data_IF_473617180789
#
_entry.id   IF_473617180789
#
_cell.length_a   1.000
_cell.length_b   1.000
_cell.length_c   1.000
_cell.angle_alpha   90.00
_cell.angle_beta   90.00
_cell.angle_gamma   90.00
#
_symmetry.space_group_name_H-M   'P 1'
#
loop_
_entity.id
_entity.type
_entity.pdbx_description
1 polymer ?
#
# COMPACT_ATOMS: atom_id res chain seq x y z
N UNK A 1 27.72 -42.35 17.17
CA UNK A 1 27.66 -41.74 15.71
C UNK A 1 28.13 -42.85 14.50
N UNK A 2 27.53 -43.89 13.62
CA UNK A 2 28.82 -44.30 13.31
C UNK A 2 29.57 -44.66 11.97
N UNK A 3 31.10 -45.14 12.33
CA UNK A 3 32.14 -44.34 11.60
C UNK A 3 32.34 -44.83 10.35
N UNK A 4 31.48 -46.09 9.81
CA UNK A 4 31.11 -46.55 8.46
C UNK A 4 30.12 -45.54 7.93
N UNK A 5 29.57 -44.40 8.56
CA UNK A 5 28.72 -43.69 7.47
C UNK A 5 29.58 -42.42 7.61
N UNK A 6 30.18 -41.79 8.08
CA UNK A 6 31.41 -41.45 7.73
C UNK A 6 32.19 -41.45 6.99
N UNK A 7 32.38 -42.35 6.92
CA UNK A 7 33.62 -42.74 6.17
C UNK A 7 33.13 -42.77 4.44
N UNK A 8 31.56 -43.09 4.82
CA UNK A 8 30.83 -43.46 3.43
C UNK A 8 30.62 -41.81 2.97
N UNK A 9 29.89 -40.64 3.52
CA UNK A 9 29.59 -39.65 2.81
C UNK A 9 31.32 -38.71 2.76
N UNK A 10 32.16 -38.74 3.26
CA UNK A 10 33.87 -38.36 2.55
C UNK A 10 33.78 -38.85 1.55
N UNK A 11 34.14 -40.32 1.30
CA UNK A 11 33.96 -41.14 0.09
C UNK A 11 33.72 -40.55 -0.78
N UNK A 12 32.19 -40.16 -1.14
CA UNK A 12 31.09 -39.78 -1.78
C UNK A 12 31.34 -38.44 -2.51
N UNK A 13 32.33 -37.46 -2.05
CA UNK A 13 32.74 -35.98 -2.47
C UNK A 13 34.05 -36.21 -2.88
N UNK A 14 34.54 -37.42 -3.96
CA UNK A 14 35.37 -37.60 -5.03
C UNK A 14 34.98 -36.71 -5.95
N UNK A 15 35.44 -35.32 -5.97
CA UNK A 15 35.92 -34.37 -6.98
C UNK A 15 37.48 -33.29 -6.33
N UNK A 16 38.37 -34.54 -6.85
CA UNK A 16 39.77 -34.27 -7.24
C UNK A 16 40.39 -33.56 -6.18
N UNK A 17 40.69 -33.94 -4.94
CA UNK A 17 41.92 -33.39 -4.54
C UNK A 17 42.86 -34.36 -4.00
N UNK A 18 44.04 -35.13 -4.69
CA UNK A 18 44.74 -35.97 -4.40
C UNK A 18 45.88 -35.59 -3.07
N UNK A 19 45.73 -34.66 -2.20
CA UNK A 19 46.70 -34.33 -0.81
C UNK A 19 45.90 -34.90 0.49
N UNK A 20 44.79 -35.93 0.54
CA UNK A 20 44.38 -36.12 1.69
C UNK A 20 45.18 -37.90 1.43
N UNK A 21 46.39 -38.02 1.96
CA UNK A 21 47.37 -39.26 1.88
C UNK A 21 46.79 -39.92 3.09
N UNK A 22 46.65 -41.59 2.49
CA UNK A 22 46.38 -42.80 3.78
C UNK A 22 46.28 -42.73 4.77
N UNK A 23 47.40 -42.40 5.24
CA UNK A 23 47.94 -42.20 6.16
C UNK A 23 47.43 -41.53 7.80
N UNK A 24 46.75 -40.60 7.21
CA UNK A 24 45.95 -39.38 8.58
C UNK A 24 44.81 -40.18 9.01
N UNK A 25 44.69 -41.60 8.87
CA UNK A 25 43.45 -42.36 9.09
C UNK A 25 43.96 -43.70 9.43
N UNK A 26 45.21 -44.09 9.51
CA UNK A 26 45.96 -45.55 10.08
C UNK A 26 45.98 -45.53 11.51
N UNK A 27 45.82 -44.34 12.27
CA UNK A 27 46.60 -43.98 13.85
C UNK A 27 45.44 -44.27 14.40
N UNK A 28 44.07 -44.68 14.14
CA UNK A 28 42.68 -44.37 15.03
C UNK A 28 43.22 -45.82 15.81
N UNK A 29 43.70 -46.12 16.41
CA UNK A 29 43.59 -47.23 17.37
C UNK A 29 41.89 -47.28 17.95
N UNK A 30 41.73 -48.95 18.00
CA UNK A 30 40.16 -49.08 18.54
C UNK A 30 40.07 -48.81 19.56
N UNK A 31 40.54 -48.67 20.49
CA UNK A 31 40.54 -48.56 21.80
C UNK A 31 40.58 -46.92 22.66
N UNK A 32 40.20 -46.04 22.19
CA UNK A 32 40.21 -44.37 22.63
C UNK A 32 38.42 -43.89 21.88
N UNK A 33 37.57 -43.73 23.11
CA UNK A 33 36.28 -43.38 22.88
C UNK A 33 36.32 -42.07 22.55
N UNK A 34 36.18 -41.48 21.25
CA UNK A 34 36.07 -40.87 20.34
C UNK A 34 37.96 -40.21 20.13
N UNK A 35 37.90 -40.18 19.01
CA UNK A 35 39.50 -39.79 18.40
C UNK A 35 39.86 -37.86 18.62
N UNK A 36 40.72 -37.72 19.21
CA UNK A 36 40.98 -35.97 18.72
C UNK A 36 41.00 -35.85 17.59
N UNK A 37 39.44 -34.76 17.80
CA UNK A 37 38.87 -34.36 16.63
C UNK A 37 40.05 -33.34 15.95
N UNK A 38 41.09 -34.03 14.92
CA UNK A 38 41.37 -32.88 13.76
C UNK A 38 41.13 -31.59 13.66
N UNK A 39 41.48 -30.43 13.77
CA UNK A 39 40.50 -29.03 13.14
C UNK A 39 40.22 -29.43 11.76
N UNK A 40 41.43 -29.77 11.03
CA UNK A 40 41.47 -29.55 9.67
C UNK A 40 40.01 -30.59 9.28
N UNK A 41 40.00 -31.77 9.85
CA UNK A 41 38.73 -32.93 9.54
C UNK A 41 37.24 -32.09 9.83
N UNK A 42 37.55 -31.25 10.80
CA UNK A 42 35.70 -30.82 11.10
C UNK A 42 35.60 -29.60 10.31
N UNK A 43 36.64 -29.09 10.14
CA UNK A 43 36.45 -27.81 8.99
C UNK A 43 35.85 -28.40 7.52
N UNK A 44 36.80 -29.55 6.93
CA UNK A 44 36.49 -30.51 6.05
C UNK A 44 34.94 -30.90 5.72
N UNK A 45 34.59 -31.74 6.75
CA UNK A 45 33.40 -32.00 6.93
C UNK A 45 32.23 -30.98 7.28
N UNK A 46 32.49 -29.72 7.82
CA UNK A 46 31.10 -29.20 7.51
C UNK A 46 31.40 -28.45 6.20
N UNK A 47 32.03 -28.46 5.75
CA UNK A 47 32.41 -27.50 4.76
C UNK A 47 31.59 -28.44 3.49
N UNK A 48 32.06 -29.59 3.45
CA UNK A 48 31.17 -30.69 3.04
C UNK A 48 29.70 -30.69 3.26
N UNK A 49 29.51 -30.56 4.49
CA UNK A 49 27.81 -30.66 4.94
C UNK A 49 27.12 -29.57 4.48
N UNK A 50 27.92 -28.52 4.97
CA UNK A 50 27.41 -27.27 3.95
C UNK A 50 27.30 -27.23 2.39
N UNK A 51 27.82 -27.56 1.60
CA UNK A 51 27.30 -28.03 0.43
C UNK A 51 26.66 -28.68 -0.46
N UNK A 52 26.05 -30.47 0.86
CA UNK A 52 25.56 -31.01 0.93
C UNK A 52 24.30 -30.39 0.95
N UNK A 53 23.84 -29.87 2.13
CA UNK A 53 22.89 -28.73 2.52
C UNK A 53 22.17 -27.87 1.08
N UNK A 54 23.04 -27.35 1.29
CA UNK A 54 23.21 -25.95 0.25
C UNK A 54 22.66 -26.42 -1.50
N UNK A 55 23.03 -27.72 -2.06
CA UNK A 55 22.50 -28.27 -2.74
C UNK A 55 21.08 -28.88 -2.87
N UNK A 56 20.40 -27.90 -3.73
CA UNK A 56 19.01 -28.19 -4.04
C UNK A 56 17.85 -28.12 -3.05
N UNK A 57 17.92 -26.85 -2.69
CA UNK A 57 16.33 -25.89 -2.55
C UNK A 57 16.89 -24.73 -3.14
N UNK A 58 15.66 -24.51 -4.20
CA UNK A 58 15.73 -23.49 -5.14
C UNK A 58 15.24 -22.14 -3.91
N UNK A 59 15.83 -20.35 -4.84
CA UNK A 59 16.09 -19.12 -3.59
C UNK A 59 14.55 -19.48 -3.72
N UNK A 60 13.56 -20.01 -4.87
CA UNK A 60 12.16 -19.82 -4.16
C UNK A 60 11.20 -21.22 -3.50
N UNK A 61 12.26 -21.81 -3.24
CA UNK A 61 12.05 -22.97 -2.29
C UNK A 61 12.61 -22.50 -0.93
N UNK A 62 13.79 -21.60 -0.21
CA UNK A 62 13.70 -21.10 0.86
C UNK A 62 12.97 -20.27 0.99
N UNK A 63 12.59 -19.24 0.53
CA UNK A 63 11.32 -18.28 0.35
C UNK A 63 9.73 -19.17 1.10
N UNK A 64 9.44 -19.85 0.07
CA UNK A 64 8.34 -20.66 0.39
C UNK A 64 8.68 -21.49 1.77
N UNK A 65 10.07 -22.11 2.65
CA UNK A 65 9.74 -22.76 3.42
C UNK A 65 9.84 -21.79 4.96
N UNK A 66 10.20 -20.48 4.42
CA UNK A 66 10.23 -19.50 5.80
C UNK A 66 8.71 -18.70 5.49
N UNK A 67 8.09 -18.77 4.70
CA UNK A 67 6.65 -17.84 4.62
C UNK A 67 6.22 -19.35 5.53
N UNK A 68 6.49 -20.38 4.96
CA UNK A 68 5.48 -21.60 6.02
C UNK A 68 5.24 -21.79 7.24
N UNK A 69 7.02 -21.70 7.71
CA UNK A 69 7.49 -21.49 9.03
C UNK A 69 6.76 -20.39 9.55
N UNK A 70 7.20 -19.19 9.21
CA UNK A 70 6.66 -17.84 9.70
C UNK A 70 4.67 -18.03 10.23
N UNK A 71 4.20 -18.53 8.96
CA UNK A 71 2.65 -18.83 8.87
C UNK A 71 2.21 -19.56 10.58
N UNK A 72 2.98 -20.81 10.55
CA UNK A 72 2.70 -21.97 11.35
C UNK A 72 3.09 -20.94 13.11
N UNK A 73 4.14 -20.34 13.29
CA UNK A 73 4.56 -19.62 14.42
C UNK A 73 3.47 -18.86 14.63
N UNK A 74 3.20 -17.62 13.63
CA UNK A 74 1.83 -16.73 14.37
C UNK A 74 0.59 -17.15 14.42
N UNK A 75 0.25 -18.00 14.06
CA UNK A 75 -0.48 -19.25 14.15
C UNK A 75 -0.70 -19.89 15.66
N UNK A 76 0.68 -20.54 15.69
CA UNK A 76 0.99 -20.73 17.07
C UNK A 76 0.94 -20.21 18.25
N UNK A 77 0.86 -18.47 18.24
CA UNK A 77 1.53 -17.56 18.79
C UNK A 77 -0.38 -17.20 19.23
N UNK A 78 -1.05 -17.00 17.99
CA UNK A 78 -2.37 -17.01 18.29
C UNK A 78 -3.28 -17.40 18.65
N UNK A 79 -3.24 -19.08 18.80
CA UNK A 79 -4.02 -19.93 19.14
C UNK A 79 -3.89 -20.53 20.21
N UNK A 80 -2.56 -20.09 21.05
CA UNK A 80 -2.46 -20.26 22.48
C UNK A 80 -1.81 -22.26 22.32
N UNK A 81 -2.18 -22.43 21.29
CA UNK A 81 -1.33 -24.30 21.73
C UNK A 81 -0.20 -24.84 20.84
N UNK A 82 0.68 -24.76 22.77
CA UNK A 82 1.35 -25.94 22.93
C UNK A 82 1.45 -27.07 22.82
N UNK A 83 1.61 -27.19 21.74
CA UNK A 83 2.01 -28.63 21.20
C UNK A 83 2.80 -28.61 19.83
N UNK A 84 3.84 -29.94 19.91
CA UNK A 84 4.86 -29.78 18.97
C UNK A 84 3.74 -30.42 17.42
N UNK A 85 3.94 -29.78 16.40
CA UNK A 85 3.86 -30.55 15.11
C UNK A 85 4.26 -31.65 15.12
N UNK A 86 3.54 -32.46 14.93
CA UNK A 86 3.54 -34.14 14.66
C UNK A 86 4.41 -34.23 12.83
N UNK A 87 5.20 -34.56 12.76
CA UNK A 87 5.71 -34.94 11.43
C UNK A 87 4.46 -34.81 9.89
N UNK A 88 4.41 -33.41 10.01
CA UNK A 88 3.51 -33.30 8.55
C UNK A 88 4.21 -33.52 7.19
N UNK A 89 4.58 -34.48 6.74
CA UNK A 89 5.19 -34.97 5.34
C UNK A 89 5.03 -33.78 4.22
N UNK A 90 5.93 -33.20 3.95
CA UNK A 90 6.18 -32.70 2.86
C UNK A 90 5.33 -32.67 1.47
N UNK A 91 4.16 -31.84 1.08
CA UNK A 91 3.94 -31.67 -0.29
C UNK A 91 4.24 -31.02 -1.31
N UNK A 92 4.95 -32.14 -2.19
CA UNK A 92 5.72 -31.22 -3.12
C UNK A 92 4.71 -30.53 -4.09
N UNK A 93 3.61 -30.15 -3.91
CA UNK A 93 2.85 -29.74 -5.48
C UNK A 93 1.64 -27.85 -4.52
N UNK A 94 2.32 -27.69 -5.10
CA UNK A 94 1.59 -25.75 -4.56
C UNK A 94 0.65 -26.01 -4.56
N UNK A 95 -0.57 -26.71 -5.38
CA UNK A 95 -1.80 -26.92 -4.81
C UNK A 95 -2.79 -27.37 -3.95
N UNK A 96 -1.51 -28.32 -3.49
CA UNK A 96 -1.54 -29.38 -1.91
C UNK A 96 -1.11 -28.25 -1.26
N UNK A 97 -0.29 -27.22 -0.81
CA UNK A 97 0.00 -26.29 -0.09
C UNK A 97 -1.04 -25.02 -0.04
N UNK A 98 -1.89 -25.04 -0.98
CA UNK A 98 -2.82 -23.66 -0.89
C UNK A 98 -3.97 -24.29 -0.37
N UNK A 99 -4.34 -25.82 -0.79
CA UNK A 99 -5.26 -26.24 0.04
C UNK A 99 -5.00 -26.58 1.28
N UNK A 100 -4.13 -27.24 1.58
CA UNK A 100 -3.92 -27.08 3.41
C UNK A 100 -3.89 -25.88 3.75
N UNK A 101 -3.61 -24.35 3.10
CA UNK A 101 -3.41 -23.37 3.91
C UNK A 101 -4.60 -22.43 4.01
N UNK A 102 -5.92 -23.08 2.71
CA UNK A 102 -7.21 -22.99 2.91
C UNK A 102 -8.42 -23.67 3.90
N UNK A 103 -7.52 -24.90 4.14
CA UNK A 103 -8.15 -26.13 5.29
C UNK A 103 -8.18 -25.53 6.65
N UNK A 104 -6.41 -24.46 6.93
CA UNK A 104 -6.14 -23.97 8.24
C UNK A 104 -7.04 -22.77 8.30
N UNK A 105 -6.81 -21.67 7.12
CA UNK A 105 -7.65 -20.59 7.58
C UNK A 105 -9.30 -20.84 7.51
N UNK A 106 -10.00 -22.01 7.09
CA UNK A 106 -11.18 -22.02 6.98
C UNK A 106 -11.65 -22.47 8.67
N UNK A 107 -10.55 -23.61 9.14
CA UNK A 107 -10.84 -24.12 10.38
C UNK A 107 -10.43 -23.02 11.84
N UNK A 108 -9.37 -21.95 10.91
CA UNK A 108 -8.66 -21.13 12.49
C UNK A 108 -8.86 -19.79 12.21
N UNK A 109 -9.02 -19.48 11.03
CA UNK A 109 -9.67 -18.07 11.01
C UNK A 109 -10.92 -17.49 10.08
N UNK A 110 -12.03 -18.05 10.92
CA UNK A 110 -13.43 -17.86 11.32
C UNK A 110 -13.30 -15.95 11.28
N UNK A 111 -14.13 -15.12 10.61
CA UNK A 111 -14.37 -13.90 10.84
C UNK A 111 -14.59 -13.76 11.98
N UNK A 112 -15.44 -14.33 13.31
CA UNK A 112 -14.53 -13.85 14.78
C UNK A 112 -13.66 -14.15 15.18
N UNK A 113 -12.43 -15.09 14.94
CA UNK A 113 -11.08 -14.91 14.83
C UNK A 113 -10.30 -14.09 14.40
N UNK A 114 -10.62 -13.67 13.70
CA UNK A 114 -10.11 -12.31 12.72
C UNK A 114 -10.62 -10.91 13.41
N UNK A 115 -11.55 -11.09 13.96
CA UNK A 115 -12.43 -9.79 14.70
C UNK A 115 -11.69 -9.72 15.78
N UNK A 116 -11.64 -11.26 16.70
CA UNK A 116 -10.77 -10.97 17.74
C UNK A 116 -9.21 -10.57 18.05
N UNK A 117 -8.91 -10.47 16.77
CA UNK A 117 -7.45 -10.20 16.95
C UNK A 117 -7.05 -8.64 17.25
N UNK A 118 -6.28 -8.12 17.77
CA UNK A 118 -5.57 -6.35 18.05
C UNK A 118 -4.63 -6.21 17.97
N UNK A 119 -3.49 -7.84 17.35
CA UNK A 119 -2.12 -7.52 17.30
C UNK A 119 -2.42 -7.37 16.11
N UNK A 120 -1.97 -5.44 15.45
CA UNK A 120 -2.05 -5.44 14.18
C UNK A 120 -0.96 -6.18 13.12
N UNK A 121 0.49 -6.24 14.10
CA UNK A 121 1.52 -6.46 13.27
C UNK A 121 1.53 -7.92 12.74
N UNK A 122 1.08 -9.00 13.60
CA UNK A 122 0.63 -10.15 13.42
C UNK A 122 -0.65 -10.24 12.25
N UNK A 123 -1.41 -9.20 12.44
CA UNK A 123 -2.35 -9.44 11.06
C UNK A 123 -1.59 -8.96 9.57
N UNK A 124 -0.80 -7.94 10.05
CA UNK A 124 0.03 -7.55 8.89
C UNK A 124 0.52 -9.18 8.45
N UNK A 125 1.45 -9.90 8.63
CA UNK A 125 2.03 -11.31 8.99
C UNK A 125 1.37 -12.41 8.04
N UNK A 126 -0.12 -12.44 8.51
CA UNK A 126 -1.60 -13.01 7.79
C UNK A 126 -1.74 -12.56 6.55
N UNK A 127 -1.18 -11.51 6.74
CA UNK A 127 -2.00 -10.71 5.12
C UNK A 127 -1.11 -11.18 4.39
N UNK A 128 -0.01 -10.74 4.18
CA UNK A 128 1.49 -10.69 3.51
C UNK A 128 1.47 -12.53 3.09
N UNK A 129 1.35 -13.41 4.16
CA UNK A 129 0.82 -14.89 3.60
C UNK A 129 -0.13 -14.86 2.68
N UNK A 130 -1.00 -14.39 3.24
CA UNK A 130 -2.40 -14.92 2.61
C UNK A 130 -1.85 -14.27 0.82
N UNK A 131 -1.52 -12.93 0.77
CA UNK A 131 -0.91 -12.59 -0.57
C UNK A 131 -0.53 -12.89 -1.19
N UNK A 132 0.71 -14.00 -0.59
CA UNK A 132 1.44 -14.85 -1.59
C UNK A 132 0.68 -16.11 -1.88
N UNK A 133 -0.37 -16.18 -1.31
CA UNK A 133 -0.71 -17.70 -1.31
C UNK A 133 -2.80 -17.56 -2.22
N UNK A 134 -2.91 -16.41 -2.39
CA UNK A 134 -3.45 -15.88 -3.37
C UNK A 134 -4.02 -16.62 -4.63
N UNK A 135 -4.21 -17.45 -4.81
CA UNK A 135 -4.37 -18.54 -5.96
C UNK A 135 -6.04 -18.37 -6.36
N UNK A 136 -7.30 -18.56 -5.20
CA UNK A 136 -8.67 -19.08 -5.38
C UNK A 136 -8.81 -17.65 -4.42
N UNK A 137 -10.62 -17.12 -5.15
CA UNK A 137 -11.73 -16.43 -4.41
C UNK A 137 -12.04 -16.72 -3.34
N UNK A 138 -12.08 -17.95 -2.34
CA UNK A 138 -11.88 -17.76 -0.77
C UNK A 138 -10.39 -17.39 -0.22
N UNK A 139 -9.66 -17.32 -0.44
CA UNK A 139 -8.47 -17.03 0.10
C UNK A 139 -8.24 -15.49 0.43
N UNK A 140 -8.98 -14.94 -1.14
CA UNK A 140 -9.18 -13.71 -1.21
C UNK A 140 -9.95 -12.93 -0.86
N UNK A 141 -11.57 -13.94 -0.25
CA UNK A 141 -12.48 -12.88 0.87
C UNK A 141 -11.40 -12.83 2.32
N UNK A 142 -10.79 -13.53 2.52
CA UNK A 142 -10.27 -13.86 3.99
C UNK A 142 -9.22 -12.73 3.88
N UNK A 143 -8.22 -12.72 2.74
CA UNK A 143 -7.36 -12.41 2.68
C UNK A 143 -8.15 -10.09 2.61
N UNK A 144 -9.00 -9.99 2.19
CA UNK A 144 -10.28 -8.75 2.60
C UNK A 144 -10.27 -8.53 3.75
N UNK A 145 -11.42 -9.54 4.57
CA UNK A 145 -11.72 -9.84 5.80
C UNK A 145 -10.12 -9.36 6.94
N UNK A 146 -8.86 -9.43 6.66
CA UNK A 146 -7.76 -9.51 7.47
C UNK A 146 -7.17 -7.87 7.39
N UNK A 147 -7.49 -7.33 5.99
CA UNK A 147 -6.98 -6.05 5.37
C UNK A 147 -8.14 -4.90 6.72
N UNK A 148 -9.64 -5.49 6.05
CA UNK A 148 -10.65 -4.59 6.96
C UNK A 148 -10.22 -4.23 8.49
N UNK A 149 -10.17 -5.79 9.34
CA UNK A 149 -9.61 -5.36 10.72
C UNK A 149 -8.13 -4.65 10.59
N UNK A 150 -7.14 -4.86 10.24
CA UNK A 150 -6.10 -4.05 10.18
C UNK A 150 -6.43 -2.90 9.77
N UNK A 151 -7.37 -2.02 9.49
CA UNK A 151 -7.78 -0.78 9.05
C UNK A 151 -8.71 -0.06 10.56
N UNK A 152 -9.46 -1.08 11.23
CA UNK A 152 -10.05 -1.10 12.24
C UNK A 152 -9.20 -0.47 13.37
N UNK A 153 -7.95 -0.96 13.14
CA UNK A 153 -7.18 -1.08 14.72
C UNK A 153 -6.26 0.25 13.90
N UNK A 154 -5.70 0.68 15.35
CA UNK A 154 -4.39 1.34 15.83
C UNK A 154 -3.03 0.87 14.67
N UNK A 155 -2.78 1.97 13.48
CA UNK A 155 -1.87 1.86 12.76
C UNK A 155 -0.34 1.92 13.23
N UNK A 156 0.35 0.51 13.46
CA UNK A 156 1.63 0.72 13.39
C UNK A 156 2.55 0.96 12.02
N UNK A 157 3.64 1.93 12.23
CA UNK A 157 4.71 1.62 10.93
C UNK A 157 4.63 0.82 9.72
N UNK A 158 4.71 -0.43 10.08
CA UNK A 158 4.50 -1.68 9.69
C UNK A 158 3.30 -1.74 8.73
N UNK A 159 1.95 -1.77 9.48
CA UNK A 159 0.64 -1.93 9.01
C UNK A 159 0.28 -0.53 8.00
N UNK A 160 1.36 0.40 7.94
CA UNK A 160 0.96 1.64 7.09
C UNK A 160 1.79 1.30 5.21
N UNK A 161 2.78 1.05 6.18
CA UNK A 161 3.62 0.21 4.92
C UNK A 161 2.96 -0.58 4.28
N UNK A 162 2.44 -1.37 4.60
CA UNK A 162 1.80 -2.57 4.07
C UNK A 162 0.35 -2.33 3.41
N UNK A 163 -0.26 -1.55 4.11
CA UNK A 163 -1.08 -0.79 3.12
C UNK A 163 -0.90 -0.17 2.36
N UNK A 164 -0.04 0.86 2.70
CA UNK A 164 0.82 1.75 1.06
C UNK A 164 0.88 0.72 -0.06
N UNK A 165 1.63 -0.63 0.29
CA UNK A 165 1.71 -1.16 -0.88
C UNK A 165 0.72 -2.47 -1.20
N UNK A 166 -0.43 -2.53 -0.65
CA UNK A 166 -1.51 -3.49 -1.55
C UNK A 166 -2.27 -2.24 -1.97
N UNK A 167 -2.37 -0.75 -1.68
CA UNK A 167 -2.92 0.08 -2.54
C UNK A 167 -2.63 0.55 -3.83
N UNK A 168 -0.89 0.03 -4.16
CA UNK A 168 -0.53 0.29 -4.96
C UNK A 168 -0.33 -1.27 -6.07
N UNK A 169 -0.63 -2.07 -5.18
CA UNK A 169 -1.12 -3.29 -6.01
C UNK A 169 -2.62 -3.78 -5.86
N UNK A 170 -3.09 -2.66 -5.81
CA UNK A 170 -4.75 -3.03 -5.96
C UNK A 170 -5.71 -3.55 -7.14
N UNK A 171 -5.27 -2.93 -8.31
CA UNK A 171 -5.80 -3.75 -9.46
C UNK A 171 -5.22 -4.89 -10.08
N UNK A 172 -4.15 -5.26 -9.35
CA UNK A 172 -3.65 -6.77 -10.04
C UNK A 172 -4.14 -7.40 -9.09
N UNK A 173 -4.60 -7.07 -7.72
CA UNK A 173 -5.02 -7.96 -6.49
C UNK A 173 -6.43 -7.80 -6.83
N UNK A 174 -6.86 -6.73 -7.62
CA UNK A 174 -8.55 -6.79 -8.06
C UNK A 174 -9.24 -6.88 -6.71
N UNK A 175 -8.76 -6.15 -6.07
CA UNK A 175 -9.61 -6.09 -4.43
C UNK A 175 -10.97 -4.90 -4.42
N UNK A 176 -11.76 -5.16 -4.18
CA UNK A 176 -13.39 -4.74 -3.89
C UNK A 176 -13.06 -3.00 -3.95
N UNK A 177 -13.77 -2.60 -4.44
CA UNK A 177 -13.50 -1.47 -4.71
C UNK A 177 -13.71 -0.41 -3.40
N UNK A 178 -14.64 -0.79 -2.11
CA UNK A 178 -15.10 -0.80 -1.08
C UNK A 178 -13.70 -0.61 -0.19
N UNK A 179 -13.12 -1.52 0.07
CA UNK A 179 -11.64 -1.75 0.71
C UNK A 179 -10.75 -0.93 -0.30
N UNK A 180 -10.54 -0.31 -1.01
CA UNK A 180 -9.50 0.39 -1.60
C UNK A 180 -9.89 2.02 -0.84
N UNK A 181 -11.62 2.30 -1.31
CA UNK A 181 -11.79 3.92 -0.23
C UNK A 181 -11.31 3.50 1.22
N UNK A 182 -11.40 2.39 1.83
CA UNK A 182 -11.26 2.20 3.41
C UNK A 182 -9.78 2.10 3.74
N UNK A 183 -9.04 2.00 2.99
CA UNK A 183 -7.74 1.80 2.90
C UNK A 183 -6.69 3.33 2.65
N UNK A 184 -7.52 3.65 1.80
CA UNK A 184 -7.24 4.95 1.84
C UNK A 184 -8.36 6.05 2.78
N UNK A 185 -9.09 6.34 3.27
CA UNK A 185 -9.97 7.12 3.91
C UNK A 185 -8.52 7.08 5.66
N UNK A 186 -8.81 5.85 5.82
CA UNK A 186 -7.62 5.39 7.12
C UNK A 186 -6.32 6.00 6.60
N UNK A 187 -5.79 5.87 5.79
CA UNK A 187 -4.03 6.35 5.16
C UNK A 187 -4.30 7.96 4.38
N UNK A 188 -5.29 8.81 4.48
CA UNK A 188 -5.33 9.94 3.74
C UNK A 188 -4.15 10.43 4.35
N UNK A 189 -3.51 10.97 5.31
CA UNK A 189 -2.45 11.72 5.67
C UNK A 189 -1.47 10.94 5.04
N UNK A 190 -0.97 9.62 5.15
CA UNK A 190 0.41 9.67 4.36
C UNK A 190 0.71 9.10 3.38
N UNK A 191 -1.16 9.08 2.57
CA UNK A 191 -0.75 8.65 1.12
C UNK A 191 -0.95 9.69 -0.05
N UNK A 192 -2.02 10.93 0.87
CA UNK A 192 -2.14 12.28 0.20
C UNK A 192 -1.46 13.43 0.33
N UNK A 193 -2.12 13.24 1.92
CA UNK A 193 -1.88 15.11 2.32
C UNK A 193 -0.48 15.65 2.65
N UNK A 194 0.18 14.45 3.48
CA UNK A 194 1.70 14.45 3.60
C UNK A 194 2.67 14.49 2.03
N UNK A 195 2.25 13.73 1.30
CA UNK A 195 2.84 13.67 -0.22
C UNK A 195 2.57 14.86 -0.73
N UNK A 196 1.28 15.37 -0.61
CA UNK A 196 0.96 16.24 -1.47
C UNK A 196 1.20 17.89 -0.92
N UNK A 197 1.51 17.91 0.48
CA UNK A 197 2.05 18.68 1.06
C UNK A 197 3.58 18.97 0.56
N UNK A 198 4.27 17.95 0.86
CA UNK A 198 5.97 17.78 0.52
C UNK A 198 6.17 18.31 -0.92
N UNK A 199 5.51 17.78 -1.74
CA UNK A 199 5.72 18.41 -3.43
C UNK A 199 5.20 19.82 -3.77
N UNK A 200 4.08 20.69 -2.89
CA UNK A 200 4.13 21.80 -2.93
C UNK A 200 4.98 22.43 -2.54
N UNK A 201 5.35 22.35 -1.09
CA UNK A 201 6.61 22.64 -0.55
C UNK A 201 7.64 22.40 -1.25
N UNK A 202 8.43 21.27 -1.63
CA UNK A 202 8.95 21.45 -2.73
C UNK A 202 9.12 22.27 -3.83
N UNK A 203 7.95 22.57 -4.45
CA UNK A 203 7.97 23.41 -5.62
C UNK A 203 7.76 25.16 -5.07
N UNK A 204 7.26 25.07 -3.75
CA UNK A 204 7.88 26.47 -3.37
C UNK A 204 9.07 27.19 -3.40
N UNK A 205 10.24 26.03 -2.90
CA UNK A 205 11.56 26.65 -2.99
C UNK A 205 12.37 26.56 -4.17
N UNK A 206 11.62 25.49 -5.52
CA UNK A 206 12.29 25.80 -6.67
C UNK A 206 11.82 27.06 -7.23
N UNK A 207 13.37 27.43 -7.43
CA UNK A 207 13.03 28.85 -8.38
C UNK A 207 12.54 28.61 -9.78
N UNK A 208 12.85 27.44 -10.40
CA UNK A 208 12.33 26.88 -11.88
C UNK A 208 10.70 26.72 -11.89
N UNK A 209 10.31 26.44 -10.37
CA UNK A 209 8.61 26.55 -9.86
C UNK A 209 8.32 24.96 -11.25
N UNK A 210 9.15 23.77 -11.69
CA UNK A 210 8.91 22.60 -12.34
C UNK A 210 7.46 21.83 -11.76
N UNK A 211 6.47 22.49 -11.71
CA UNK A 211 5.13 21.75 -11.20
C UNK A 211 5.39 20.10 -11.91
N UNK A 212 4.54 20.40 -13.13
CA UNK A 212 4.85 19.52 -14.18
C UNK A 212 5.64 18.19 -14.03
N UNK A 213 6.87 18.09 -14.02
CA UNK A 213 7.82 17.27 -13.31
C UNK A 213 7.75 16.52 -11.97
N UNK A 214 7.71 17.27 -10.88
CA UNK A 214 7.21 16.79 -9.32
C UNK A 214 5.92 16.39 -9.46
N UNK A 215 5.05 16.66 -10.22
CA UNK A 215 3.90 15.93 -10.06
C UNK A 215 3.74 14.73 -10.61
N UNK A 216 4.66 13.96 -11.52
CA UNK A 216 4.95 12.85 -12.14
C UNK A 216 5.23 11.60 -10.98
N UNK A 217 5.47 11.99 -10.14
CA UNK A 217 5.33 11.36 -8.58
C UNK A 217 4.23 10.86 -8.41
N UNK A 218 3.19 11.42 -8.85
CA UNK A 218 1.62 10.88 -8.42
C UNK A 218 1.00 10.20 -9.58
N UNK A 219 1.71 10.10 -10.90
CA UNK A 219 1.08 9.50 -12.15
C UNK A 219 0.32 8.21 -11.53
N UNK A 220 0.79 7.44 -10.77
CA UNK A 220 -0.40 6.74 -10.19
C UNK A 220 -1.97 6.84 -9.56
N UNK A 221 -1.47 7.74 -8.65
CA UNK A 221 -3.07 8.37 -8.10
C UNK A 221 -3.63 9.01 -8.53
N UNK A 222 -3.10 9.67 -10.06
CA UNK A 222 -4.08 10.34 -10.62
C UNK A 222 -4.70 9.63 -11.42
N UNK A 223 -4.02 8.63 -12.32
CA UNK A 223 -4.41 7.29 -12.70
C UNK A 223 -5.90 6.67 -12.36
N UNK A 224 -5.76 6.35 -10.80
CA UNK A 224 -6.51 5.83 -9.55
C UNK A 224 -7.50 7.21 -9.60
N UNK A 225 -7.25 8.47 -9.39
CA UNK A 225 -8.24 9.14 -9.32
C UNK A 225 -9.26 9.46 -10.50
N UNK A 226 -8.71 8.92 -11.77
CA UNK A 226 -9.73 9.11 -12.87
C UNK A 226 -10.82 8.42 -13.39
N UNK A 227 -10.59 7.45 -12.23
CA UNK A 227 -11.65 6.09 -12.57
C UNK A 227 -12.44 5.83 -11.19
N UNK A 228 -12.09 7.05 -9.79
CA UNK A 228 -12.67 6.94 -8.77
C UNK A 228 -13.11 8.44 -8.06
N UNK A 229 -13.99 8.44 -8.28
CA UNK A 229 -15.22 9.78 -7.56
C UNK A 229 -14.60 10.16 -6.46
N UNK A 230 -14.49 9.40 -5.45
CA UNK A 230 -14.42 9.46 -4.06
C UNK A 230 -12.95 9.74 -3.42
N UNK A 231 -11.94 9.45 -4.50
CA UNK A 231 -10.41 9.62 -4.30
C UNK A 231 -10.71 10.91 -4.58
N UNK A 232 -11.48 11.39 -5.84
CA UNK A 232 -11.24 12.66 -6.13
C UNK A 232 -11.27 14.15 -5.22
N UNK A 233 -13.10 13.55 -4.53
CA UNK A 233 -13.31 14.01 -3.86
C UNK A 233 -11.99 14.58 -2.45
N UNK A 234 -11.48 13.64 -2.32
CA UNK A 234 -10.89 13.71 -0.70
C UNK A 234 -9.39 14.66 -1.56
N UNK A 235 -8.95 14.41 -2.72
CA UNK A 235 -7.84 15.23 -3.05
C UNK A 235 -8.34 16.47 -3.25
N UNK A 236 -9.69 16.96 -3.52
CA UNK A 236 -10.56 18.19 -3.55
C UNK A 236 -9.81 18.94 -2.15
N UNK A 237 -10.53 18.13 -1.03
CA UNK A 237 -10.73 18.78 0.34
C UNK A 237 -9.22 18.93 0.65
N UNK A 238 -8.86 18.32 -0.03
CA UNK A 238 -6.69 18.63 0.44
C UNK A 238 -6.46 19.64 -0.03
N UNK A 239 -7.03 20.22 -1.57
CA UNK A 239 -6.45 21.44 -2.12
C UNK A 239 -6.89 22.24 -1.71
N UNK A 240 -8.54 22.46 -1.28
CA UNK A 240 -9.53 23.13 -0.69
C UNK A 240 -8.46 23.92 0.44
N UNK A 241 -8.19 23.07 1.47
CA UNK A 241 -8.04 23.28 2.72
C UNK A 241 -5.99 23.54 2.99
N UNK A 242 -5.40 23.53 1.81
CA UNK A 242 -4.34 24.43 1.33
C UNK A 242 -4.67 25.64 0.94
N UNK A 243 -5.67 26.01 -0.37
CA UNK A 243 -6.38 27.09 -0.57
C UNK A 243 -6.76 28.27 0.53
N UNK A 244 -7.50 27.89 1.39
CA UNK A 244 -7.99 28.53 2.60
C UNK A 244 -7.01 28.45 3.27
N UNK A 245 -5.88 27.53 4.09
CA UNK A 245 -4.57 27.61 5.17
C UNK A 245 -3.68 28.99 4.46
N UNK A 246 -3.47 28.87 3.59
CA UNK A 246 -2.42 29.86 2.17
C UNK A 246 -3.36 31.24 1.64
N UNK A 247 -4.65 31.24 2.45
CA UNK A 247 -5.26 32.70 2.66
C UNK A 247 -5.40 33.17 0.87
N UNK A 248 -5.84 32.03 0.07
CA UNK A 248 -5.87 31.97 -1.56
C UNK A 248 -4.99 32.23 -2.11
N UNK A 249 -3.31 32.27 -1.67
CA UNK A 249 -2.25 32.57 -2.22
C UNK A 249 -2.32 32.01 -4.37
N UNK A 250 -1.67 33.35 -4.86
CA UNK A 250 -1.53 32.48 -6.54
C UNK A 250 -0.37 31.58 -6.26
N UNK A 251 0.46 31.23 -5.47
CA UNK A 251 0.91 30.01 -5.41
C UNK A 251 0.63 28.77 -5.27
N UNK A 252 -0.22 29.03 -4.65
CA UNK A 252 -1.56 27.66 -4.18
C UNK A 252 -2.20 27.71 -5.74
N UNK A 253 -2.97 28.41 -6.10
CA UNK A 253 -3.94 28.81 -7.48
C UNK A 253 -2.75 28.02 -8.17
N UNK A 254 -1.99 28.77 -8.48
CA UNK A 254 -1.51 27.64 -9.87
C UNK A 254 -0.43 26.15 -9.56
N UNK A 255 -0.43 26.08 -8.44
CA UNK A 255 -0.12 24.20 -7.65
C UNK A 255 -1.56 23.51 -7.77
N UNK A 256 -2.56 23.99 -7.50
CA UNK A 256 -3.95 23.74 -7.62
C UNK A 256 -4.69 23.17 -9.51
N UNK A 257 -4.20 24.55 -10.19
CA UNK A 257 -4.29 24.43 -11.50
C UNK A 257 -3.41 22.83 -12.24
N UNK A 258 -2.50 23.13 -11.84
CA UNK A 258 -1.16 22.09 -12.40
C UNK A 258 -1.96 20.72 -12.24
N UNK A 259 -2.35 20.40 -10.81
CA UNK A 259 -3.08 19.37 -10.41
C UNK A 259 -4.22 18.84 -10.77
N UNK A 260 -5.23 19.88 -11.54
CA UNK A 260 -6.42 19.49 -12.00
C UNK A 260 -5.61 19.18 -13.66
N UNK A 261 -4.97 19.77 -14.09
CA UNK A 261 -4.50 19.38 -15.59
C UNK A 261 -4.11 17.93 -15.96
N UNK A 262 -2.86 17.36 -14.09
CA UNK A 262 -2.67 16.30 -14.66
C UNK A 262 -4.00 15.55 -14.36
N UNK A 263 -4.88 15.57 -13.53
CA UNK A 263 -6.14 14.54 -13.18
C UNK A 263 -6.93 14.84 -14.68
N UNK A 264 -6.70 15.72 -15.30
CA UNK A 264 -7.70 16.00 -16.95
C UNK A 264 -6.90 15.41 -17.81
N UNK A 265 -5.56 15.28 -18.32
CA UNK A 265 -4.77 14.51 -18.84
C UNK A 265 -5.06 13.11 -18.82
N UNK A 266 -4.71 12.65 -17.38
CA UNK A 266 -5.34 11.16 -17.30
C UNK A 266 -6.50 10.62 -17.28
N UNK A 267 -7.60 11.25 -17.11
CA UNK A 267 -9.38 11.02 -17.64
C UNK A 267 -9.69 11.16 -19.05
N UNK A 268 -8.90 11.84 -19.88
CA UNK A 268 -8.75 11.69 -21.48
C UNK A 268 -8.27 10.78 -21.87
N UNK A 269 -7.13 10.03 -21.30
CA UNK A 269 -6.50 9.06 -21.66
C UNK A 269 -7.05 7.74 -21.75
N UNK A 270 -8.06 8.01 -20.81
CA UNK A 270 -9.95 6.63 -20.54
C UNK A 270 -11.03 7.40 -21.27
N UNK A 271 -10.89 8.54 -21.93
CA UNK A 271 -12.07 9.08 -23.21
C UNK A 271 -13.03 9.27 -22.30
N UNK A 272 -12.42 9.66 -20.62
CA UNK A 272 -13.57 10.22 -19.79
C UNK A 272 -13.68 12.00 -19.79
N UNK A 273 -14.44 12.28 -19.02
CA UNK A 273 -14.39 13.95 -18.67
C UNK A 273 -14.17 14.20 -17.08
N UNK A 274 -13.04 15.09 -16.87
CA UNK A 274 -12.76 15.42 -15.11
C UNK A 274 -14.59 15.86 -14.48
N UNK A 275 -15.34 16.62 -15.59
CA UNK A 275 -16.72 16.67 -14.57
C UNK A 275 -17.59 15.57 -14.17
N UNK A 276 -16.90 14.33 -14.67
CA UNK A 276 -17.83 12.91 -14.39
C UNK A 276 -17.14 12.86 -12.21
N UNK A 277 -15.80 13.47 -12.02
CA UNK A 277 -15.50 13.38 -10.96
C UNK A 277 -16.10 14.03 -10.12
N UNK A 278 -16.78 14.89 -10.18
CA UNK A 278 -17.47 15.76 -9.60
C UNK A 278 -18.98 15.30 -8.93
N UNK A 279 -19.33 15.30 -7.73
CA UNK A 279 -21.13 15.06 -7.03
C UNK A 279 -22.14 15.66 -8.24
N UNK A 280 -22.59 15.18 -8.98
CA UNK A 280 -24.06 15.23 -9.89
C UNK A 280 -24.75 16.20 -9.34
N UNK A 281 -24.77 16.45 -8.29
CA UNK A 281 -25.62 18.06 -7.65
C UNK A 281 -24.68 19.47 -7.76
N UNK A 282 -23.39 19.34 -8.17
CA UNK A 282 -22.15 20.63 -8.21
C UNK A 282 -21.87 20.47 -9.62
N UNK A 283 -22.17 19.49 -10.84
CA UNK A 283 -21.34 19.53 -12.26
C UNK A 283 -22.08 20.69 -13.07
N UNK A 284 -23.24 21.08 -12.94
CA UNK A 284 -23.81 22.19 -13.62
C UNK A 284 -23.56 23.39 -13.12
N UNK A 285 -22.66 23.32 -12.10
CA UNK A 285 -21.94 24.44 -11.45
C UNK A 285 -20.61 24.37 -11.96
N UNK A 286 -19.80 23.27 -12.11
CA UNK A 286 -18.39 23.09 -12.51
C UNK A 286 -18.18 23.56 -13.82
N UNK A 287 -19.37 23.32 -15.42
CA UNK A 287 -19.95 23.87 -16.60
C UNK A 287 -20.07 24.90 -16.64
N UNK A 288 -20.25 25.87 -15.64
CA UNK A 288 -20.24 27.22 -16.01
C UNK A 288 -18.70 27.59 -15.58
N UNK A 289 -18.43 27.40 -14.36
CA UNK A 289 -17.29 28.10 -13.81
C UNK A 289 -15.78 27.61 -14.69
N UNK A 290 -16.15 26.49 -15.75
CA UNK A 290 -15.45 26.06 -16.77
C UNK A 290 -14.78 27.38 -17.84
N UNK A 291 -15.94 28.02 -18.10
CA UNK A 291 -15.61 28.98 -18.84
C UNK A 291 -15.44 30.25 -17.97
N UNK A 292 -14.35 30.97 -18.78
CA UNK A 292 -13.92 32.23 -17.83
C UNK A 292 -14.85 33.39 -17.50
N UNK A 293 -14.57 33.82 -16.56
CA UNK A 293 -15.51 34.65 -16.07
C UNK A 293 -15.75 36.25 -17.32
N UNK A 294 -14.70 36.40 -17.85
CA UNK A 294 -14.65 37.21 -18.93
C UNK A 294 -15.14 36.94 -20.28
N UNK A 295 -15.71 35.66 -20.35
CA UNK A 295 -16.14 35.14 -21.73
C UNK A 295 -17.64 34.99 -21.30
N UNK A 296 -18.41 35.20 -20.09
CA UNK A 296 -19.82 35.72 -19.67
C UNK A 296 -20.29 36.61 -19.97
N UNK A 297 -21.51 36.59 -20.69
CA UNK A 297 -22.33 37.87 -20.53
C UNK A 297 -22.41 38.14 -18.79
N UNK A 298 -23.54 39.20 -18.45
CA UNK A 298 -23.70 39.77 -17.24
C UNK A 298 -24.59 39.21 -16.47
N UNK A 299 -25.54 38.77 -17.03
CA UNK A 299 -26.56 38.02 -16.55
C UNK A 299 -26.57 36.53 -16.15
N UNK A 300 -25.11 35.87 -17.40
CA UNK A 300 -24.76 34.21 -17.39
C UNK A 300 -24.04 34.26 -15.77
N UNK A 301 -22.94 35.55 -15.93
CA UNK A 301 -22.12 35.75 -14.79
C UNK A 301 -22.40 35.69 -13.49
N UNK A 302 -23.74 36.85 -13.27
CA UNK A 302 -24.60 36.95 -12.18
C UNK A 302 -25.18 35.48 -11.76
N UNK A 303 -26.12 34.48 -12.68
CA UNK A 303 -26.48 33.75 -12.60
C UNK A 303 -25.00 32.19 -12.04
N UNK A 304 -24.14 32.64 -12.45
CA UNK A 304 -22.78 31.53 -12.13
C UNK A 304 -22.49 31.88 -10.84
N UNK A 305 -22.56 32.72 -10.66
CA UNK A 305 -22.19 33.49 -8.94
C UNK A 305 -23.04 33.30 -8.08
N UNK A 306 -24.37 33.52 -8.26
CA UNK A 306 -25.37 33.06 -7.57
C UNK A 306 -25.84 31.33 -7.25
N UNK A 307 -25.11 30.46 -7.98
CA UNK A 307 -25.20 29.13 -8.08
C UNK A 307 -24.64 28.75 -6.85
N UNK A 308 -23.21 29.66 -7.21
CA UNK A 308 -22.16 29.65 -6.38
C UNK A 308 -22.44 29.53 -5.34
N UNK A 309 -23.38 30.52 -4.91
CA UNK A 309 -23.63 30.79 -3.47
C UNK A 309 -25.21 30.02 -2.80
N UNK A 310 -25.69 29.61 -3.95
CA UNK A 310 -26.45 29.24 -3.26
C UNK A 310 -25.98 27.47 -2.78
N UNK A 311 -24.75 27.21 -3.78
CA UNK A 311 -24.16 26.10 -2.93
C UNK A 311 -23.31 26.40 -1.62
N UNK A 312 -22.81 27.42 -1.60
CA UNK A 312 -22.12 27.79 0.02
C UNK A 312 -23.27 27.94 1.36
N UNK A 313 -24.34 28.46 0.55
CA UNK A 313 -25.45 28.33 1.80
C UNK A 313 -25.96 27.17 2.50
N UNK A 314 -25.68 26.18 1.51
CA UNK A 314 -25.91 24.70 1.73
C UNK A 314 -25.01 23.91 1.84
N UNK A 315 -23.98 23.90 1.86
CA UNK A 315 -22.78 23.61 1.99
C UNK A 315 -21.33 24.48 1.98
N UNK A 316 -20.91 25.02 2.59
CA UNK A 316 -19.68 25.94 2.06
C UNK A 316 -18.42 25.16 1.98
N UNK A 317 -18.32 24.09 2.35
CA UNK A 317 -16.87 23.49 1.81
C UNK A 317 -17.52 23.20 0.53
N UNK A 318 -18.49 22.39 -0.17
CA UNK A 318 -18.55 22.19 -1.71
C UNK A 318 -17.94 23.44 -2.48
N UNK A 319 -18.70 24.78 -2.14
CA UNK A 319 -17.94 25.97 -2.75
C UNK A 319 -17.05 26.38 -2.62
N UNK A 320 -16.35 26.08 -1.56
CA UNK A 320 -14.75 26.34 -1.46
C UNK A 320 -14.05 25.66 -2.51
N UNK A 321 -14.54 24.64 -2.54
CA UNK A 321 -13.73 23.18 -3.17
C UNK A 321 -13.48 24.13 -4.72
N UNK A 322 -15.00 24.08 -5.36
CA UNK A 322 -15.53 24.72 -6.66
C UNK A 322 -14.81 26.23 -6.71
N UNK A 323 -14.21 27.17 -5.96
CA UNK A 323 -13.59 28.63 -5.94
C UNK A 323 -12.08 27.79 -6.32
N UNK A 324 -11.74 26.89 -5.05
CA UNK A 324 -10.12 26.43 -5.56
C UNK A 324 -9.60 26.01 -6.50
N UNK A 325 -10.86 25.18 -7.24
CA UNK A 325 -10.43 24.60 -8.67
C UNK A 325 -10.54 25.70 -9.91
N UNK A 326 -11.44 26.37 -9.71
CA UNK A 326 -11.67 27.88 -10.57
C UNK A 326 -11.18 28.75 -10.08
N UNK A 327 -10.05 29.22 -9.76
CA UNK A 327 -9.49 30.57 -8.94
C UNK A 327 -10.07 31.63 -9.89
N UNK A 328 -10.32 31.63 -11.10
CA UNK A 328 -10.13 32.78 -11.90
C UNK A 328 -11.72 33.22 -11.32
N UNK A 329 -12.72 33.09 -10.89
CA UNK A 329 -14.11 33.50 -10.12
C UNK A 329 -13.78 33.92 -8.84
N UNK A 330 -13.01 33.78 -8.35
CA UNK A 330 -12.59 34.67 -6.85
C UNK A 330 -12.68 35.80 -6.69
N UNK A 331 -12.01 36.68 -7.88
CA UNK A 331 -12.63 38.36 -7.36
C UNK A 331 -13.76 38.79 -7.47
N UNK A 332 -14.81 37.67 -8.47
CA UNK A 332 -16.47 38.02 -8.53
C UNK A 332 -16.92 37.08 -7.60
N UNK A 333 -16.04 36.13 -6.72
CA UNK A 333 -17.05 35.58 -5.36
C UNK A 333 -16.85 36.54 -4.25
N UNK A 334 -15.63 36.81 -4.32
CA UNK A 334 -15.17 37.67 -3.23
C UNK A 334 -15.73 38.96 -2.87
N UNK A 335 -16.64 39.48 -4.39
CA UNK A 335 -17.34 41.08 -3.99
C UNK A 335 -18.91 39.92 -3.26
N UNK A 336 -19.50 39.36 -3.55
CA UNK A 336 -20.43 38.78 -2.38
C UNK A 336 -20.33 38.44 -1.08
N UNK A 337 -18.88 38.32 -0.86
CA UNK A 337 -19.27 38.33 0.90
C UNK A 337 -18.99 40.23 1.23
N UNK A 338 -18.59 40.82 0.55
CA UNK A 338 -18.78 42.18 0.97
C UNK A 338 -19.67 42.71 1.01
N UNK A 339 -20.66 42.48 0.24
CA UNK A 339 -21.82 42.47 0.27
C UNK A 339 -22.92 42.16 1.08
N UNK A 340 -22.34 41.15 2.08
CA UNK A 340 -23.28 40.43 3.22
C UNK A 340 -23.12 41.41 4.13
N UNK A 341 -21.63 41.82 4.74
CA UNK A 341 -21.74 42.29 5.19
C UNK A 341 -21.81 44.13 5.77
N UNK A 342 -22.30 44.90 4.55
CA UNK A 342 -22.59 45.49 4.15
C UNK A 342 -24.45 45.80 5.07
N UNK A 343 -24.69 44.94 4.91
CA UNK A 343 -26.23 44.84 5.49
C UNK A 343 -26.43 44.59 7.13
N UNK A 344 -25.31 43.91 7.62
CA UNK A 344 -25.42 43.62 8.58
C UNK A 344 -24.65 44.94 9.68
N UNK A 345 -23.81 45.67 8.92
CA UNK A 345 -23.54 46.85 9.62
C UNK A 345 -24.61 48.11 9.33
N UNK A 346 -25.39 47.80 8.79
CA UNK A 346 -26.71 48.85 8.63
C UNK A 346 -27.65 48.62 9.55
N UNK A 347 -27.90 47.85 9.81
CA UNK A 347 -28.75 47.25 11.31
C UNK A 347 -28.50 47.19 12.64
N UNK A 348 -27.68 47.78 12.89
CA UNK A 348 -26.80 48.17 14.03
C UNK A 348 -26.98 50.03 14.52
#
# INVERSE_FOLDING_TARGET
>A
MNENILKSIIKSSSLADKSASSDDWQSINENENFPVVKPNLNEKLSSTFTKLLSYKVSREAYQRYSVRLNVIDTLRDWTRIKGSVGKVLPHQELKKSSDLLLSIMKKYASEEVIESCDDVDNLVQMAEVLLNSTTDRSSMRCFENVIKRIIDLEQTEKSQAFLKYIFHKSDNLKLSSILVESIYTTQKCWLIEKPFNDCFMSCCTDEKQNFEQKLREFDFLFEKISCDPSLFQLLSEQMRSMFVITKYAEKTQNFIKNVLKQIDLHCSKYSKDTLDLYPINLQFCVILLRIKPENHSSDSKSHTVNSLKQIFLKNHDDALVLVSHFPDWLPEYEKFFHIIETPVQKAL
#
